data_IF_222678091030
#
_entry.id   IF_222678091030
#
_cell.length_a   1.000
_cell.length_b   1.000
_cell.length_c   1.000
_cell.angle_alpha   90.00
_cell.angle_beta   90.00
_cell.angle_gamma   90.00
#
_symmetry.space_group_name_H-M   'P 1'
#
loop_
_entity.id
_entity.type
_entity.pdbx_description
1 polymer ?
#
# COMPACT_ATOMS: atom_id res chain seq x y z
N UNK A 1 5.16 -25.39 -0.92
CA UNK A 1 4.65 -24.09 -0.52
C UNK A 1 5.28 -23.14 -1.05
N UNK A 2 4.84 -21.99 -1.00
CA UNK A 2 5.42 -20.95 -1.93
C UNK A 2 5.21 -19.98 -0.45
N UNK A 3 6.01 -18.42 -0.68
CA UNK A 3 6.29 -17.44 -0.12
C UNK A 3 5.05 -17.04 0.54
N UNK A 4 4.42 -16.86 -0.20
CA UNK A 4 2.91 -16.08 0.45
C UNK A 4 2.19 -17.47 1.36
N UNK A 5 2.21 -18.66 0.86
CA UNK A 5 1.59 -19.92 2.24
C UNK A 5 2.13 -19.58 3.55
N UNK A 6 3.91 -19.45 3.34
CA UNK A 6 4.23 -19.01 4.18
C UNK A 6 3.84 -18.02 5.39
N UNK A 7 4.04 -17.13 4.45
CA UNK A 7 3.66 -15.49 5.32
C UNK A 7 2.26 -15.98 5.86
N UNK A 8 1.25 -16.30 4.93
CA UNK A 8 -0.39 -16.29 5.70
C UNK A 8 -0.12 -17.31 6.97
N UNK A 9 0.45 -18.32 6.79
CA UNK A 9 0.40 -19.29 7.66
C UNK A 9 0.83 -18.78 9.11
N UNK A 10 2.08 -17.97 9.38
CA UNK A 10 2.70 -17.43 9.76
C UNK A 10 1.62 -16.10 10.24
N UNK A 11 1.03 -15.71 9.41
CA UNK A 11 -0.06 -14.43 10.22
C UNK A 11 -1.32 -15.28 10.96
N UNK A 12 -1.78 -16.28 10.74
CA UNK A 12 -2.91 -17.45 11.36
C UNK A 12 -1.99 -17.79 12.50
N UNK A 13 -0.75 -18.33 12.38
CA UNK A 13 -0.21 -18.81 14.18
C UNK A 13 -0.14 -17.66 15.00
N UNK A 14 -0.24 -16.08 14.56
CA UNK A 14 0.08 -15.23 15.07
C UNK A 14 -1.43 -14.66 15.31
N UNK A 15 -2.69 -14.79 14.87
CA UNK A 15 -3.73 -14.73 15.61
C UNK A 15 -4.46 -15.07 17.00
N UNK A 16 -3.49 -15.98 16.90
CA UNK A 16 -3.69 -16.39 18.55
C UNK A 16 -3.74 -16.06 20.06
N UNK A 17 -2.36 -14.94 19.74
CA UNK A 17 -1.70 -13.62 20.53
C UNK A 17 -2.64 -12.57 20.38
N UNK A 18 -3.00 -11.87 19.17
CA UNK A 18 -3.95 -10.84 18.75
C UNK A 18 -5.23 -11.16 19.86
N UNK A 19 -5.48 -12.20 19.26
CA UNK A 19 -7.46 -12.47 20.11
C UNK A 19 -7.28 -12.15 21.09
N UNK A 20 -5.97 -12.44 22.34
CA UNK A 20 -5.89 -11.66 23.40
C UNK A 20 -6.00 -10.14 24.16
N UNK A 21 -5.81 -9.62 23.06
CA UNK A 21 -5.74 -8.18 22.96
C UNK A 21 -6.89 -7.38 22.93
N UNK A 22 -7.21 -6.45 23.60
CA UNK A 22 -8.04 -5.03 23.21
C UNK A 22 -7.74 -4.06 22.82
N UNK A 23 -7.99 -3.79 21.87
CA UNK A 23 -7.53 -2.51 21.36
C UNK A 23 -8.65 -0.98 21.55
N UNK A 24 -8.40 0.01 21.96
CA UNK A 24 -9.15 0.91 22.27
C UNK A 24 -9.39 1.89 20.79
N UNK A 25 -10.36 1.55 19.71
CA UNK A 25 -10.38 2.28 18.25
C UNK A 25 -11.04 3.32 18.73
N UNK A 26 -10.22 4.43 18.30
CA UNK A 26 -11.04 6.06 17.98
C UNK A 26 -11.73 5.82 16.43
N UNK A 27 -13.00 6.31 16.45
CA UNK A 27 -13.71 6.57 15.10
C UNK A 27 -13.11 7.62 14.36
N UNK A 28 -12.11 7.88 13.54
CA UNK A 28 -11.57 8.73 13.14
C UNK A 28 -11.73 9.34 11.52
N UNK A 29 -11.99 10.11 11.15
CA UNK A 29 -12.71 10.21 9.27
C UNK A 29 -11.58 9.67 8.68
N UNK A 30 -11.58 8.86 7.57
CA UNK A 30 -10.31 8.23 6.56
C UNK A 30 -10.03 9.96 6.17
N UNK A 31 -8.66 9.69 6.35
CA UNK A 31 -8.04 10.75 5.46
C UNK A 31 -6.68 10.15 4.37
N UNK A 32 -6.80 8.68 4.15
CA UNK A 32 -5.55 8.69 3.29
C UNK A 32 -6.55 8.53 1.64
N UNK A 33 -8.02 8.09 1.13
CA UNK A 33 -8.33 8.29 0.36
C UNK A 33 -8.77 9.79 -0.35
N UNK A 34 -9.16 10.57 0.89
CA UNK A 34 -8.83 12.08 0.93
C UNK A 34 -7.88 13.07 0.15
N UNK A 35 -6.91 12.09 0.56
CA UNK A 35 -5.28 13.04 0.30
C UNK A 35 -5.40 12.73 -1.38
N UNK A 36 -5.30 11.46 -1.15
CA UNK A 36 -5.21 10.89 -3.01
C UNK A 36 -6.07 11.82 -4.01
N UNK A 37 -7.46 11.78 -3.81
CA UNK A 37 -8.40 12.61 -4.30
C UNK A 37 -8.17 14.28 -4.49
N UNK A 38 -7.37 14.54 -3.95
CA UNK A 38 -7.17 16.16 -3.55
C UNK A 38 -5.95 16.49 -4.44
N UNK A 39 -4.98 15.31 -4.46
CA UNK A 39 -3.61 15.72 -5.83
C UNK A 39 -4.77 15.27 -7.47
N UNK A 40 -5.34 14.43 -7.06
CA UNK A 40 -5.90 14.30 -8.73
C UNK A 40 -6.89 15.41 -9.26
N UNK A 41 -7.74 15.69 -8.14
CA UNK A 41 -8.05 17.10 -8.67
C UNK A 41 -7.66 17.97 -9.12
N UNK A 42 -6.40 18.13 -8.47
CA UNK A 42 -5.72 19.07 -8.47
C UNK A 42 -4.90 18.88 -9.78
N UNK A 43 -4.92 17.77 -10.97
CA UNK A 43 -4.08 17.59 -11.96
C UNK A 43 -2.92 16.70 -11.29
N UNK A 44 -2.46 16.73 -10.53
CA UNK A 44 -0.95 16.28 -10.32
C UNK A 44 -1.40 14.69 -10.02
N UNK A 45 0.06 13.98 -9.91
CA UNK A 45 -0.01 12.35 -9.59
C UNK A 45 0.18 11.97 -8.15
N UNK A 46 -1.04 11.89 -7.87
CA UNK A 46 -1.29 11.09 -6.20
C UNK A 46 -0.03 10.17 -6.15
N UNK A 47 1.02 10.57 -5.36
CA UNK A 47 2.23 9.42 -5.22
C UNK A 47 2.09 9.01 -3.47
N UNK A 48 2.54 7.52 -3.37
CA UNK A 48 2.54 6.86 -2.17
C UNK A 48 3.77 6.69 -1.79
N UNK A 49 4.29 7.12 -1.15
CA UNK A 49 5.82 6.43 -0.80
C UNK A 49 6.11 5.95 -0.31
N UNK A 50 6.84 4.50 -0.56
CA UNK A 50 6.53 3.22 0.04
C UNK A 50 7.87 3.48 1.40
N UNK A 51 7.88 2.79 2.37
CA UNK A 51 8.86 2.76 2.95
C UNK A 51 9.19 0.97 3.36
N UNK A 52 9.97 0.68 3.08
CA UNK A 52 10.56 -1.22 3.02
C UNK A 52 11.78 -0.96 3.55
N UNK A 53 12.68 -1.88 4.33
CA UNK A 53 13.64 -2.45 5.29
C UNK A 53 14.39 -3.37 3.88
N UNK A 54 13.47 -4.25 3.66
CA UNK A 54 13.73 -5.19 2.45
C UNK A 54 13.02 -5.28 1.59
N UNK A 55 13.74 -6.02 0.16
CA UNK A 55 12.63 -6.21 -0.54
C UNK A 55 12.87 -7.74 -1.45
N UNK A 56 12.45 -9.09 -1.55
CA UNK A 56 12.98 -10.15 -2.49
C UNK A 56 13.91 -9.57 -3.49
N UNK A 57 13.16 -8.45 -4.38
CA UNK A 57 13.40 -8.10 -5.93
C UNK A 57 14.43 -7.25 -5.40
N UNK A 58 15.39 -6.75 -4.68
CA UNK A 58 16.62 -5.86 -4.33
C UNK A 58 17.42 -6.10 -3.46
N UNK A 59 18.51 -6.61 -4.20
CA UNK A 59 19.34 -7.89 -3.90
C UNK A 59 20.49 -6.96 -3.36
N UNK A 60 20.35 -5.96 -2.29
CA UNK A 60 20.81 -5.30 -1.59
C UNK A 60 20.45 -3.54 -1.35
N UNK A 61 19.83 -2.78 -0.01
CA UNK A 61 20.25 -1.41 -0.50
C UNK A 61 21.62 -1.01 -0.04
N UNK A 62 22.27 -0.38 -0.99
CA UNK A 62 23.55 -0.02 -0.71
C UNK A 62 23.75 0.50 0.97
N UNK A 63 23.11 1.26 1.80
CA UNK A 63 23.04 1.46 2.93
C UNK A 63 22.07 1.03 3.90
N UNK A 64 22.06 0.86 4.86
CA UNK A 64 21.43 0.81 6.42
C UNK A 64 20.04 1.96 6.28
N UNK A 65 18.79 1.80 5.79
CA UNK A 65 18.04 3.28 6.15
C UNK A 65 17.32 3.38 7.47
N UNK A 66 17.43 4.44 8.18
CA UNK A 66 16.98 4.50 9.54
C UNK A 66 15.68 4.96 8.88
N UNK A 67 14.51 4.63 9.52
CA UNK A 67 13.04 5.02 9.13
C UNK A 67 13.41 6.56 9.16
N UNK A 68 13.17 7.22 10.60
CA UNK A 68 13.10 8.29 10.80
C UNK A 68 13.58 9.39 9.55
N UNK A 69 15.03 9.16 9.06
CA UNK A 69 15.87 10.06 8.34
C UNK A 69 14.50 9.70 6.44
N UNK A 70 14.06 8.54 6.28
CA UNK A 70 13.50 8.44 5.08
C UNK A 70 11.82 8.56 4.98
N UNK A 71 10.86 9.21 6.39
CA UNK A 71 10.21 9.82 7.26
C UNK A 71 9.90 11.13 6.60
N UNK A 72 10.91 11.58 6.98
CA UNK A 72 11.42 13.07 6.98
C UNK A 72 11.62 13.46 6.02
N UNK A 73 12.19 12.77 5.10
CA UNK A 73 12.46 12.91 3.25
C UNK A 73 11.11 12.87 3.08
N UNK A 74 10.08 11.94 2.88
CA UNK A 74 8.74 11.91 2.89
C UNK A 74 8.08 12.89 3.17
N UNK A 75 7.97 13.19 4.63
CA UNK A 75 7.30 14.58 4.87
C UNK A 75 7.54 15.91 4.29
N UNK A 76 9.03 16.11 3.68
CA UNK A 76 9.53 17.33 2.69
C UNK A 76 9.15 17.36 1.50
N UNK A 77 8.48 16.37 1.18
CA UNK A 77 8.30 15.91 -0.19
C UNK A 77 6.96 15.93 -0.61
N UNK A 78 6.29 16.06 -1.69
CA UNK A 78 5.24 16.32 -2.94
C UNK A 78 3.92 14.67 -2.52
N UNK A 79 4.89 13.38 -1.33
CA UNK A 79 4.19 12.60 -1.59
C UNK A 79 2.95 12.59 -0.55
N UNK A 80 1.44 12.61 -0.92
CA UNK A 80 0.43 12.71 -0.61
C UNK A 80 -0.29 11.40 0.73
N UNK A 81 1.01 10.57 0.72
CA UNK A 81 0.24 9.63 1.38
C UNK A 81 1.75 8.42 1.24
N UNK A 82 2.04 7.76 2.93
CA UNK A 82 2.74 7.24 2.99
C UNK A 82 2.73 5.52 3.59
N UNK A 83 3.56 4.96 2.90
CA UNK A 83 3.21 3.44 3.09
C UNK A 83 3.91 2.71 3.65
N UNK A 84 3.87 1.83 5.07
CA UNK A 84 5.09 1.20 5.77
C UNK A 84 4.27 -0.17 5.50
N UNK A 85 5.84 -0.91 5.38
CA UNK A 85 5.55 -2.22 5.36
C UNK A 85 6.06 -3.06 6.98
N UNK A 86 5.14 -3.16 7.37
CA UNK A 86 5.12 -3.98 8.82
C UNK A 86 5.26 -5.35 9.10
N UNK A 87 5.43 -6.18 7.92
CA UNK A 87 5.73 -7.72 8.15
C UNK A 87 7.55 -7.75 8.18
N UNK A 88 7.47 -8.64 9.14
CA UNK A 88 8.88 -8.70 9.50
C UNK A 88 9.78 -9.72 8.78
N UNK A 89 8.92 -10.83 7.55
CA UNK A 89 9.83 -11.02 6.71
C UNK A 89 10.52 -10.15 5.77
N UNK A 90 10.29 -8.93 5.96
CA UNK A 90 10.85 -7.74 5.08
C UNK A 90 11.54 -6.76 6.09
N UNK A 91 11.65 -7.13 7.42
CA UNK A 91 12.31 -6.10 8.11
C UNK A 91 11.28 -5.33 8.64
N UNK A 92 10.14 -5.33 8.30
CA UNK A 92 9.17 -4.26 8.88
C UNK A 92 8.88 -4.21 10.43
N UNK A 93 8.25 -3.52 11.16
CA UNK A 93 7.33 -3.69 12.40
C UNK A 93 6.51 -2.96 12.72
N UNK A 94 5.43 -3.06 13.73
CA UNK A 94 4.49 -2.20 13.81
C UNK A 94 4.90 -0.88 14.62
N UNK A 95 5.61 -1.20 14.84
CA UNK A 95 6.63 0.05 15.76
C UNK A 95 7.27 1.21 14.40
N UNK A 96 7.11 0.56 13.26
CA UNK A 96 7.16 1.60 12.27
C UNK A 96 6.43 2.35 12.34
N UNK A 97 5.33 2.50 12.66
CA UNK A 97 4.53 3.14 12.31
C UNK A 97 4.12 4.28 13.87
N UNK A 98 4.18 4.03 14.46
CA UNK A 98 4.40 4.68 15.46
C UNK A 98 5.36 5.75 15.25
N UNK A 99 6.60 4.95 14.88
CA UNK A 99 7.73 5.98 14.61
C UNK A 99 7.27 7.09 13.66
N UNK A 100 6.60 6.49 12.29
CA UNK A 100 6.50 7.24 11.28
C UNK A 100 5.14 8.59 11.59
N UNK A 101 4.36 8.23 12.61
CA UNK A 101 3.24 8.66 12.73
C UNK A 101 3.75 10.10 13.95
N UNK A 102 4.98 9.79 14.48
CA UNK A 102 5.77 10.77 15.75
C UNK A 102 6.47 12.06 14.49
N UNK A 103 6.76 12.00 13.29
CA UNK A 103 7.04 12.31 12.18
C UNK A 103 6.32 13.05 11.32
N UNK A 104 5.80 12.51 10.48
CA UNK A 104 4.60 13.15 9.64
C UNK A 104 2.99 13.25 10.25
N UNK A 105 2.46 14.17 9.51
CA UNK A 105 0.70 14.71 9.48
C UNK A 105 0.19 13.85 8.31
N UNK A 106 0.88 13.32 7.41
CA UNK A 106 0.57 12.80 5.95
C UNK A 106 0.01 11.20 6.58
N UNK A 107 -1.16 11.32 5.60
CA UNK A 107 -1.96 9.93 5.71
C UNK A 107 -1.19 8.42 5.57
N UNK A 108 -0.83 7.60 6.79
CA UNK A 108 -0.08 6.14 6.56
C UNK A 108 -0.89 5.28 6.18
N UNK A 109 -0.80 4.21 5.41
CA UNK A 109 -0.98 3.02 5.23
C UNK A 109 -0.29 1.56 5.54
N UNK A 110 -0.89 0.66 6.42
CA UNK A 110 -0.08 -0.19 6.73
C UNK A 110 0.00 -1.02 6.02
N UNK A 111 0.81 -1.34 4.97
CA UNK A 111 1.29 -2.43 4.08
C UNK A 111 1.92 -3.50 4.99
N UNK A 112 0.67 -4.80 5.10
CA UNK A 112 0.55 -6.33 5.67
C UNK A 112 0.03 -7.28 4.64
N UNK A 113 0.32 -8.21 5.34
CA UNK A 113 -0.55 -9.39 4.82
C UNK A 113 -1.83 -9.08 6.02
N UNK A 114 -2.64 -8.81 6.03
CA UNK A 114 -3.95 -8.68 6.48
C UNK A 114 -5.29 -10.13 6.09
N UNK A 115 -5.45 -10.53 7.39
CA UNK A 115 -6.08 -12.13 6.85
C UNK A 115 -7.56 -12.02 8.34
N UNK A 116 -7.60 -11.01 9.00
CA UNK A 116 -8.52 -10.91 10.12
C UNK A 116 -8.60 -9.52 10.75
N UNK A 117 -9.98 -9.42 11.47
CA UNK A 117 -10.46 -8.12 11.76
C UNK A 117 -9.53 -7.59 13.10
N UNK A 118 -8.99 -8.90 13.68
CA UNK A 118 -7.80 -8.25 14.86
C UNK A 118 -6.34 -7.31 14.07
N UNK A 119 -6.04 -8.01 12.92
CA UNK A 119 -4.94 -7.21 12.56
C UNK A 119 -5.40 -5.80 11.88
N UNK A 120 -6.65 -5.74 11.81
CA UNK A 120 -7.54 -3.97 11.51
C UNK A 120 -7.20 -3.36 12.44
N UNK A 121 -7.92 -3.48 13.24
CA UNK A 121 -7.80 -3.00 14.92
C UNK A 121 -6.43 -2.81 15.09
N UNK A 122 -5.25 -3.69 15.55
CA UNK A 122 -4.30 -3.24 15.47
C UNK A 122 -3.43 -2.13 14.63
N UNK A 123 -3.50 -2.42 13.16
CA UNK A 123 -3.36 -1.10 12.91
C UNK A 123 -4.23 0.31 12.73
N UNK A 124 -5.12 0.25 13.22
CA UNK A 124 -6.17 1.70 13.81
C UNK A 124 -5.54 1.76 14.63
N UNK A 125 -4.98 1.29 16.09
CA UNK A 125 -4.28 1.50 17.37
C UNK A 125 -2.78 2.22 17.24
N UNK A 126 -2.24 1.61 15.86
CA UNK A 126 -0.79 1.81 15.98
C UNK A 126 -0.91 2.73 14.91
N UNK A 127 -2.16 3.36 14.55
CA UNK A 127 -2.05 4.67 13.91
C UNK A 127 -1.86 5.32 12.34
N UNK A 128 -2.47 3.45 11.78
CA UNK A 128 -2.80 3.38 10.59
C UNK A 128 -4.19 4.41 10.00
N UNK A 129 -4.20 5.11 8.67
CA UNK A 129 -5.03 5.78 8.21
C UNK A 129 -5.79 5.01 7.40
N UNK A 130 -5.08 4.21 6.65
CA UNK A 130 -5.54 3.24 5.33
C UNK A 130 -4.71 1.84 5.84
N UNK A 131 -5.31 0.67 5.78
CA UNK A 131 -4.78 -0.70 5.31
C UNK A 131 -4.95 -1.30 3.44
N UNK A 132 -3.91 -2.60 3.78
CA UNK A 132 -3.56 -3.34 2.37
C UNK A 132 -4.68 -4.72 2.65
N UNK A 133 -5.41 -4.35 1.27
CA UNK A 133 -6.32 -6.24 1.63
C UNK A 133 -5.98 -6.74 0.22
N UNK A 134 -5.09 -8.16 0.22
CA UNK A 134 -4.89 -8.54 -1.00
C UNK A 134 -5.88 -10.07 -1.78
N UNK A 135 -6.48 -9.79 -2.77
CA UNK A 135 -7.51 -10.40 -2.70
C UNK A 135 -6.81 -11.99 -3.18
N UNK A 136 -5.61 -12.09 -4.12
CA UNK A 136 -5.00 -13.45 -4.30
C UNK A 136 -4.66 -14.56 -2.53
N UNK A 137 -4.60 -13.83 -1.54
CA UNK A 137 -4.78 -14.29 -0.19
C UNK A 137 -6.22 -14.51 0.49
N UNK A 138 -6.74 -13.60 0.16
CA UNK A 138 -8.23 -13.77 0.96
C UNK A 138 -9.92 -14.33 -0.15
N UNK A 139 -10.19 -15.02 0.66
CA UNK A 139 -11.48 -15.48 -0.08
C UNK A 139 -12.41 -14.40 -0.53
N UNK A 140 -13.49 -14.15 -1.10
CA UNK A 140 -14.19 -12.98 -1.30
C UNK A 140 -15.23 -12.88 -0.42
N UNK A 141 -15.21 -13.72 0.18
CA UNK A 141 -16.05 -13.91 1.83
C UNK A 141 -15.55 -12.67 2.60
N UNK A 142 -14.30 -13.03 2.87
CA UNK A 142 -13.01 -12.48 4.10
C UNK A 142 -13.43 -11.04 3.82
N UNK A 143 -12.74 -11.43 2.35
CA UNK A 143 -12.43 -9.76 1.68
C UNK A 143 -13.43 -8.61 1.78
N UNK A 144 -14.76 -9.10 1.69
CA UNK A 144 -15.83 -8.01 1.95
C UNK A 144 -16.82 -7.89 3.21
N UNK A 145 -16.02 -9.27 4.57
CA UNK A 145 -16.06 -8.84 5.93
C UNK A 145 -15.19 -7.65 6.19
N UNK A 146 -13.46 -8.08 5.61
CA UNK A 146 -12.44 -6.98 6.52
C UNK A 146 -12.57 -6.04 5.81
N UNK A 147 -13.13 -6.07 4.48
CA UNK A 147 -13.35 -4.40 3.86
C UNK A 147 -14.40 -3.69 4.63
N UNK A 148 -15.89 -3.85 4.71
CA UNK A 148 -16.65 -3.62 5.47
C UNK A 148 -16.38 -2.78 6.98
N UNK A 149 -15.88 -3.68 7.27
CA UNK A 149 -15.43 -3.43 9.36
C UNK A 149 -14.24 -3.02 8.76
N UNK A 150 -13.03 -2.47 7.96
CA UNK A 150 -12.46 -1.68 8.15
C UNK A 150 -12.92 -0.17 7.55
N UNK A 151 -14.23 -0.34 6.75
CA UNK A 151 -14.55 1.52 6.88
C UNK A 151 -15.25 1.87 8.31
N UNK A 152 -16.02 0.91 8.87
CA UNK A 152 -16.87 0.89 9.86
C UNK A 152 -15.82 1.60 11.28
N UNK A 153 -14.83 1.05 10.94
CA UNK A 153 -13.72 2.05 12.11
C UNK A 153 -13.05 2.87 11.92
N UNK A 154 -13.14 3.42 10.10
CA UNK A 154 -12.29 4.65 9.90
C UNK A 154 -11.03 4.47 9.48
N UNK A 155 -10.70 3.58 8.57
CA UNK A 155 -9.31 3.09 7.92
C UNK A 155 -10.42 2.74 6.21
N UNK A 156 -9.30 3.66 6.15
CA UNK A 156 -9.55 3.50 4.34
C UNK A 156 -8.89 2.00 3.70
N UNK A 157 -9.47 1.61 2.57
CA UNK A 157 -8.75 -0.17 2.44
C UNK A 157 -8.08 0.37 0.69
N UNK A 158 -6.99 0.12 0.61
CA UNK A 158 -6.58 -0.10 -0.59
C UNK A 158 -6.52 -1.77 -0.98
N UNK A 159 -7.18 -2.41 -2.04
CA UNK A 159 -7.13 -3.72 -2.37
C UNK A 159 -6.72 -3.94 -3.66
N UNK A 160 -5.54 -4.95 -3.29
CA UNK A 160 -4.50 -5.20 -4.33
C UNK A 160 -5.15 -6.44 -4.86
N UNK A 161 -4.93 -5.99 -5.73
CA UNK A 161 -4.60 -7.69 -7.23
C UNK A 161 -3.29 -7.36 -8.65
N UNK A 162 -3.34 -8.65 -8.90
CA UNK A 162 -2.38 -8.86 -9.62
C UNK A 162 -3.10 -9.61 -11.28
N UNK A 163 -4.05 -9.75 -11.50
CA UNK A 163 -4.80 -10.61 -12.90
C UNK A 163 -6.14 -10.29 -12.67
N UNK A 164 -6.88 -10.66 -14.11
CA UNK A 164 -8.32 -10.47 -14.27
C UNK A 164 -9.50 -11.17 -13.39
N UNK A 165 -8.53 -12.27 -12.97
CA UNK A 165 -9.16 -13.57 -11.96
C UNK A 165 -9.97 -12.81 -10.41
N UNK A 166 -8.97 -12.30 -10.37
CA UNK A 166 -9.26 -11.72 -8.82
C UNK A 166 -10.25 -10.41 -8.92
N UNK A 167 -10.43 -9.94 -9.87
CA UNK A 167 -12.02 -8.92 -10.06
C UNK A 167 -12.84 -9.32 -9.78
N UNK A 168 -13.07 -10.64 -10.14
CA UNK A 168 -14.32 -11.51 -9.58
C UNK A 168 -14.44 -11.82 -8.25
N UNK A 169 -13.20 -11.95 -7.37
CA UNK A 169 -13.37 -11.72 -5.67
C UNK A 169 -13.47 -10.19 -5.22
N UNK A 170 -13.63 -9.61 -5.87
CA UNK A 170 -13.76 -7.84 -5.39
C UNK A 170 -14.88 -7.03 -6.02
N UNK A 171 -15.71 -8.47 -6.40
CA UNK A 171 -17.12 -7.25 -6.97
C UNK A 171 -18.20 -7.11 -6.02
N UNK A 172 -18.14 -7.34 -5.06
CA UNK A 172 -18.65 -7.70 -4.22
C UNK A 172 -18.60 -6.54 -3.29
N UNK A 173 -17.56 -5.69 -3.60
CA UNK A 173 -17.03 -4.85 -2.67
C UNK A 173 -17.14 -3.55 -3.39
N UNK A 174 -17.84 -2.45 -3.30
CA UNK A 174 -17.71 -1.19 -4.00
C UNK A 174 -16.34 -0.21 -3.81
N UNK A 175 -15.37 -0.67 -4.04
CA UNK A 175 -13.95 -0.34 -3.84
C UNK A 175 -13.45 0.95 -4.17
N UNK A 176 -13.48 1.72 -3.12
CA UNK A 176 -12.84 3.02 -3.57
C UNK A 176 -11.20 3.41 -3.94
N UNK A 177 -10.56 2.33 -3.43
CA UNK A 177 -9.12 1.78 -4.18
C UNK A 177 -8.62 0.55 -4.13
N UNK A 178 -8.18 0.70 -5.71
CA UNK A 178 -7.53 -0.84 -5.84
C UNK A 178 -6.39 -0.45 -6.92
N UNK A 179 -5.31 -1.68 -5.75
CA UNK A 179 -4.01 -1.26 -6.06
C UNK A 179 -3.80 -2.72 -7.34
N UNK A 180 -2.72 -2.49 -8.29
CA UNK A 180 -2.54 -2.99 -9.15
C UNK A 180 -0.90 -3.29 -9.22
N UNK A 181 -0.90 -4.56 -8.78
CA UNK A 181 0.55 -5.18 -8.51
C UNK A 181 1.44 -5.76 -10.07
N UNK A 182 2.22 -4.94 -10.04
CA UNK A 182 2.78 -5.28 -11.57
C UNK A 182 4.13 -6.21 -10.93
N UNK A 183 4.14 -6.44 -9.94
CA UNK A 183 4.53 -7.48 -9.64
C UNK A 183 4.42 -8.96 -9.74
N UNK A 184 4.65 -9.99 -10.54
CA UNK A 184 4.50 -11.40 -10.47
C UNK A 184 4.62 -11.91 -8.85
N UNK A 185 4.45 -12.06 -7.84
CA UNK A 185 4.39 -12.61 -6.19
C UNK A 185 5.25 -13.62 -6.50
N UNK A 186 4.75 -14.52 -7.41
CA UNK A 186 5.57 -16.10 -7.69
C UNK A 186 7.23 -15.82 -8.28
N UNK A 187 6.99 -15.38 -9.03
CA UNK A 187 8.12 -15.27 -10.49
C UNK A 187 9.17 -13.94 -10.21
N UNK A 188 8.60 -13.11 -9.06
CA UNK A 188 8.74 -11.68 -8.98
C UNK A 188 9.62 -10.65 -10.07
N UNK A 189 8.99 -11.17 -11.21
CA UNK A 189 9.05 -10.39 -12.66
C UNK A 189 8.13 -9.07 -12.38
N UNK A 190 8.13 -7.77 -13.10
CA UNK A 190 7.42 -6.92 -13.13
C UNK A 190 7.41 -6.73 -15.10
N UNK A 191 5.69 -6.58 -14.61
CA UNK A 191 5.08 -5.98 -16.03
C UNK A 191 4.29 -5.00 -15.82
N UNK A 192 4.41 -3.96 -16.25
CA UNK A 192 3.88 -2.67 -16.52
C UNK A 192 2.51 -2.45 -16.81
N UNK A 193 2.74 -3.31 -17.76
CA UNK A 193 1.24 -3.45 -18.66
C UNK A 193 0.12 -4.26 -18.30
N UNK A 194 0.25 -5.11 -16.82
CA UNK A 194 -0.84 -5.30 -16.20
C UNK A 194 -1.87 -4.41 -15.91
N UNK A 195 -0.83 -2.56 -15.28
CA UNK A 195 -1.97 -1.72 -14.75
C UNK A 195 -2.56 -1.03 -16.33
N UNK A 196 -2.23 -1.18 -17.18
CA UNK A 196 -2.63 -0.66 -18.29
C UNK A 196 -3.83 -1.42 -18.64
N UNK A 197 -3.22 -2.91 -19.00
CA UNK A 197 -4.71 -3.60 -19.31
C UNK A 197 -5.92 -4.07 -18.08
N UNK A 198 -5.56 -3.96 -17.35
CA UNK A 198 -6.52 -3.65 -15.94
C UNK A 198 -7.71 -2.70 -15.93
N UNK A 199 -6.82 -1.65 -16.01
CA UNK A 199 -7.66 -0.24 -15.42
C UNK A 199 -8.47 -0.40 -16.42
N UNK A 200 -8.41 -0.62 -17.93
CA UNK A 200 -9.61 -0.47 -18.76
C UNK A 200 -10.93 -1.35 -18.66
N UNK A 201 -10.68 -2.15 -17.46
CA UNK A 201 -12.09 -3.22 -16.90
C UNK A 201 -12.42 -2.46 -15.89
N UNK A 202 -11.73 -1.76 -14.96
CA UNK A 202 -12.28 -1.49 -13.41
C UNK A 202 -12.48 0.11 -14.36
N UNK A 203 -13.81 0.42 -13.06
CA UNK A 203 -14.79 1.06 -13.36
C UNK A 203 -14.61 1.61 -11.89
N UNK A 204 -15.58 3.01 -11.95
CA UNK A 204 -15.66 3.73 -10.94
C UNK A 204 -14.97 3.72 -9.26
N UNK A 205 -13.37 3.55 -9.57
CA UNK A 205 -12.96 3.39 -8.89
C UNK A 205 -11.06 4.30 -8.85
N UNK A 206 -10.28 4.73 -7.85
CA UNK A 206 -9.20 4.97 -8.63
C UNK A 206 -8.00 3.64 -8.20
N UNK A 207 -7.41 3.67 -8.93
CA UNK A 207 -6.51 2.30 -9.70
C UNK A 207 -5.30 3.38 -9.33
N UNK A 208 -4.44 2.48 -8.35
CA UNK A 208 -2.85 2.76 -8.04
C UNK A 208 -2.15 1.84 -8.85
N UNK A 209 -1.38 2.56 -9.65
CA UNK A 209 0.13 1.33 -9.85
C UNK A 209 0.85 0.75 -9.19
N UNK A 210 1.05 -0.35 -8.86
CA UNK A 210 1.93 -0.79 -7.54
C UNK A 210 2.77 -1.81 -8.57
N UNK A 211 4.63 -1.64 -7.49
CA UNK A 211 5.61 -2.13 -8.13
C UNK A 211 6.21 -1.86 -9.27
N UNK A 212 7.39 -1.18 -10.38
CA UNK A 212 8.24 -0.95 -11.07
C UNK A 212 8.11 0.47 -11.76
N UNK A 213 7.19 1.03 -10.67
CA UNK A 213 6.90 2.65 -10.62
C UNK A 213 8.35 3.31 -10.84
N UNK A 214 8.46 4.12 -11.83
CA UNK A 214 9.89 4.86 -12.34
C UNK A 214 9.47 6.06 -13.23
N UNK A 215 10.24 7.32 -12.99
CA UNK A 215 10.70 8.47 -13.90
C UNK A 215 10.23 8.01 -15.09
N UNK A 216 10.33 7.09 -15.46
CA UNK A 216 10.90 6.34 -17.32
C UNK A 216 9.18 6.07 -17.93
N UNK A 217 8.64 5.98 -16.64
CA UNK A 217 7.54 4.60 -16.77
C UNK A 217 6.50 5.53 -16.57
N UNK A 218 6.43 6.25 -15.55
CA UNK A 218 5.06 6.96 -15.15
C UNK A 218 3.90 7.16 -16.01
N UNK A 219 5.04 8.44 -17.29
CA UNK A 219 3.92 9.00 -17.76
C UNK A 219 3.21 8.00 -19.36
N UNK A 220 3.73 7.14 -19.46
CA UNK A 220 3.50 6.03 -20.32
C UNK A 220 2.21 5.29 -19.67
N UNK A 221 2.33 4.91 -18.56
CA UNK A 221 1.08 4.46 -17.15
C UNK A 221 -0.13 5.34 -17.65
N UNK A 222 0.22 6.71 -17.23
CA UNK A 222 -0.59 7.50 -17.18
C UNK A 222 -1.56 7.99 -18.68
N UNK A 223 -0.82 7.84 -19.62
CA UNK A 223 -1.35 8.22 -21.10
C UNK A 223 -1.95 6.70 -21.48
N UNK A 224 -1.73 5.64 -21.18
CA UNK A 224 -2.23 4.33 -21.69
C UNK A 224 -3.42 4.24 -20.71
N UNK A 225 -3.45 4.83 -19.72
CA UNK A 225 -4.98 3.79 -18.57
C UNK A 225 -5.22 5.01 -18.13
N UNK A 226 -4.81 6.50 -17.70
CA UNK A 226 -5.51 7.35 -17.54
C UNK A 226 -5.15 7.09 -15.48
N UNK A 227 -4.34 6.41 -15.08
CA UNK A 227 -3.71 6.00 -13.39
C UNK A 227 -2.86 7.07 -13.70
N UNK A 228 -3.33 8.12 -12.23
CA UNK A 228 -2.98 9.13 -11.94
C UNK A 228 -2.16 8.64 -10.48
N UNK A 229 -2.59 7.53 -9.93
CA UNK A 229 -2.09 7.21 -8.10
C UNK A 229 -0.78 6.23 -8.39
N UNK A 230 0.08 6.69 -7.64
CA UNK A 230 1.01 5.13 -8.09
C UNK A 230 1.52 5.53 -6.43
N UNK A 231 1.53 4.02 -5.82
CA UNK A 231 2.54 3.56 -5.14
C UNK A 231 3.95 3.11 -5.43
N UNK A 232 4.74 3.46 -4.47
CA UNK A 232 6.25 3.40 -5.12
C UNK A 232 7.33 3.52 -3.86
N UNK A 233 8.17 2.62 -4.28
CA UNK A 233 9.32 2.12 -2.81
C UNK A 233 10.34 2.24 -3.48
N UNK A 234 10.70 0.73 -4.16
CA UNK A 234 11.79 0.76 -4.62
C UNK A 234 12.69 1.83 -4.92
N UNK A 235 12.01 2.71 -6.24
CA UNK A 235 13.01 3.43 -7.33
C UNK A 235 13.49 5.16 -6.72
N UNK A 236 12.56 5.23 -5.60
CA UNK A 236 12.90 6.25 -4.38
C UNK A 236 13.75 6.10 -3.79
N UNK A 237 13.45 5.15 -3.19
CA UNK A 237 14.43 4.49 -1.73
C UNK A 237 15.95 4.03 -2.22
N UNK A 238 16.11 4.25 -3.76
CA UNK A 238 17.68 4.43 -4.66
C UNK A 238 18.07 5.39 -4.87
N UNK A 239 17.19 6.74 -4.44
CA UNK A 239 17.73 7.60 -4.71
C UNK A 239 19.00 8.33 -3.64
N UNK A 240 19.90 9.49 -3.71
CA UNK A 240 20.70 9.80 -2.56
C UNK A 240 19.36 11.00 -2.44
N UNK A 241 18.83 11.52 -3.31
CA UNK A 241 17.98 13.01 -3.44
C UNK A 241 16.74 12.02 -3.05
N UNK A 242 15.87 11.90 -2.07
CA UNK A 242 14.57 11.25 -2.56
C UNK A 242 13.42 12.66 -2.10
N UNK A 243 13.64 13.90 -1.58
CA UNK A 243 12.76 14.72 -2.18
C UNK A 243 12.65 15.06 -3.23
N UNK A 244 13.45 15.39 -4.09
CA UNK A 244 14.16 16.19 -5.60
C UNK A 244 13.44 14.74 -6.55
N UNK A 245 13.47 13.63 -6.25
CA UNK A 245 13.29 12.33 -6.98
C UNK A 245 11.63 12.28 -7.05
N UNK A 246 10.99 12.47 -5.66
CA UNK A 246 9.29 12.62 -5.21
C UNK A 246 8.56 13.44 -6.22
N UNK A 247 9.64 14.65 -5.92
CA UNK A 247 8.87 16.23 -6.72
C UNK A 247 8.81 15.95 -8.08
N UNK A 248 9.80 15.34 -8.85
CA UNK A 248 9.87 15.08 -10.07
C UNK A 248 9.20 14.18 -10.49
N UNK A 249 8.19 13.25 -10.06
CA UNK A 249 7.25 12.62 -10.14
C UNK A 249 5.91 12.97 -10.01
N UNK A 250 5.62 14.35 -9.08
CA UNK A 250 4.27 14.80 -8.77
C UNK A 250 3.95 15.50 -10.29
N UNK A 251 3.98 16.43 -11.10
CA UNK A 251 3.35 16.84 -12.02
C UNK A 251 4.15 16.30 -13.44
N UNK A 252 4.75 15.30 -13.75
CA UNK A 252 4.63 14.31 -15.00
C UNK A 252 4.24 13.75 -15.79
#
# INVERSE_FOLDING_TARGET
>A
MNILDKIVREKTNHLKYLSQKKYQIKKEKPSFLRSIKNEIKNGNNALIAEFKRFSPSVSKFKETKFLQHVINDYDKSNTCCISILTDKNFGGSLNDLIIARKITSKPIIRKDFIINQKQIEESKYYGADAILLIAKILTRKNLTQLYNYSLDIGLDVLIEIENKNEIKKISEVNANLIGINNRNLREQKIDINKSIELAKVLKNTIIVSESGVNRKNINSIKKNSNISTFLIGGSILNQQNKVQYINSLYKS
#
